data_IF_681887433715
#
_entry.id   IF_681887433715
#
_cell.length_a   1.000
_cell.length_b   1.000
_cell.length_c   1.000
_cell.angle_alpha   90.00
_cell.angle_beta   90.00
_cell.angle_gamma   90.00
#
_symmetry.space_group_name_H-M   'P 1'
#
loop_
_entity.id
_entity.type
_entity.pdbx_description
1 polymer ?
#
# COMPACT_ATOMS: atom_id res chain seq x y z
N UNK A 1 -16.01 -5.91 -10.76
CA UNK A 1 -16.59 -5.61 -9.18
C UNK A 1 -17.25 -3.88 -9.30
N UNK A 2 -18.37 -3.56 -8.05
CA UNK A 2 -18.83 -2.21 -8.23
C UNK A 2 -17.53 -1.50 -7.64
N UNK A 3 -17.29 -0.08 -7.59
CA UNK A 3 -16.80 0.63 -6.46
C UNK A 3 -16.64 0.15 -5.31
N UNK A 4 -18.21 0.19 -4.56
CA UNK A 4 -18.63 -0.13 -3.43
C UNK A 4 -18.25 -1.65 -2.78
N UNK A 5 -18.26 -2.78 -3.31
CA UNK A 5 -17.99 -4.25 -3.33
C UNK A 5 -16.04 -4.24 -3.18
N UNK A 6 -15.55 -3.69 -4.01
CA UNK A 6 -13.85 -3.30 -4.11
C UNK A 6 -13.66 -2.62 -2.58
N UNK A 7 -14.23 -1.66 -2.34
CA UNK A 7 -13.83 -0.99 -1.26
C UNK A 7 -14.47 -1.56 0.31
N UNK A 8 -15.32 -2.59 0.33
CA UNK A 8 -15.76 -3.25 1.19
C UNK A 8 -15.16 -4.77 1.43
N UNK A 9 -14.07 -5.14 0.44
CA UNK A 9 -13.44 -6.56 0.49
C UNK A 9 -11.86 -5.85 1.03
N UNK A 10 -11.54 -5.08 0.52
CA UNK A 10 -9.97 -4.08 1.02
C UNK A 10 -9.79 -3.51 2.19
N UNK A 11 -10.86 -2.75 2.52
CA UNK A 11 -10.82 -1.51 3.30
C UNK A 11 -9.88 -1.68 4.49
N UNK A 12 -11.04 -3.26 5.29
CA UNK A 12 -9.96 -3.46 6.17
C UNK A 12 -8.72 -3.70 6.38
N UNK A 13 -8.59 -4.72 5.69
CA UNK A 13 -6.57 -4.59 5.27
C UNK A 13 -5.88 -3.16 5.00
N UNK A 14 -6.31 -2.51 4.54
CA UNK A 14 -6.20 -1.18 4.20
C UNK A 14 -6.16 -0.68 5.57
N UNK A 15 -6.66 0.07 6.34
CA UNK A 15 -7.16 0.51 7.68
C UNK A 15 -5.96 -0.02 8.80
N UNK A 16 -6.00 -1.66 8.68
CA UNK A 16 -5.33 -2.41 9.18
C UNK A 16 -3.60 -2.03 8.95
N UNK A 17 -3.19 -1.96 7.70
CA UNK A 17 -1.94 -1.20 6.96
C UNK A 17 -1.69 -0.11 7.85
N UNK A 18 -2.82 0.68 7.86
CA UNK A 18 -2.27 2.16 8.30
C UNK A 18 -2.09 2.54 9.40
N UNK A 19 -2.96 1.90 10.59
CA UNK A 19 -2.66 1.68 12.04
C UNK A 19 -1.77 0.57 12.69
N UNK A 20 -0.90 -0.33 11.79
CA UNK A 20 -0.32 -1.18 12.67
C UNK A 20 0.79 -1.38 11.31
N UNK A 21 1.97 -0.54 10.86
CA UNK A 21 2.63 -0.39 9.93
C UNK A 21 3.23 -2.00 10.23
N UNK A 22 3.50 -2.78 9.03
CA UNK A 22 4.23 -3.88 9.38
C UNK A 22 5.98 -3.45 10.04
N UNK A 23 5.98 -4.49 11.01
CA UNK A 23 7.21 -4.18 11.30
C UNK A 23 8.66 -5.13 10.77
N UNK A 24 8.63 -6.11 9.87
CA UNK A 24 9.97 -6.46 9.38
C UNK A 24 9.47 -6.22 7.87
N UNK A 25 10.64 -6.37 7.00
CA UNK A 25 11.05 -6.36 5.94
C UNK A 25 9.84 -7.37 4.82
N UNK A 26 9.86 -8.50 5.59
CA UNK A 26 8.88 -9.57 4.67
C UNK A 26 7.64 -9.40 4.61
N UNK A 27 7.06 -8.91 6.02
CA UNK A 27 5.51 -8.03 6.20
C UNK A 27 5.67 -7.13 5.08
N UNK A 28 6.11 -6.02 5.02
CA UNK A 28 6.25 -5.15 4.17
C UNK A 28 6.28 -5.21 3.17
N UNK A 29 7.07 -5.85 2.52
CA UNK A 29 6.97 -6.45 1.06
C UNK A 29 5.53 -7.44 0.80
N UNK A 30 5.13 -7.95 1.50
CA UNK A 30 3.79 -8.72 1.28
C UNK A 30 2.98 -7.62 1.45
N UNK A 31 2.39 -6.56 2.06
CA UNK A 31 1.90 -5.70 2.07
C UNK A 31 1.83 -5.07 0.82
N UNK A 32 3.24 -4.20 0.94
CA UNK A 32 3.10 -3.68 -0.44
C UNK A 32 2.51 -4.34 -1.64
N UNK A 33 2.90 -5.68 -1.73
CA UNK A 33 2.81 -6.21 -3.17
C UNK A 33 1.28 -5.96 -3.39
N UNK A 34 0.40 -6.59 -2.04
CA UNK A 34 -0.89 -6.49 -2.01
C UNK A 34 -1.63 -5.14 -2.49
N UNK A 35 -1.01 -3.92 -2.11
CA UNK A 35 -1.60 -2.63 -2.23
C UNK A 35 -1.49 -2.06 -3.34
N UNK A 36 -0.54 -2.64 -4.10
CA UNK A 36 -0.06 -2.40 -5.18
C UNK A 36 -1.04 -3.29 -6.75
N UNK A 37 -0.76 -4.23 -6.08
CA UNK A 37 -2.55 -5.14 -7.29
C UNK A 37 -3.40 -4.55 -6.63
N UNK A 38 -3.74 -3.95 -5.61
CA UNK A 38 -5.40 -2.91 -5.56
C UNK A 38 -5.23 -2.15 -6.31
N UNK A 39 -4.04 -1.16 -6.27
CA UNK A 39 -4.04 0.46 -7.15
C UNK A 39 -3.84 -0.27 -8.47
N UNK A 40 -3.49 -0.82 -9.04
CA UNK A 40 -3.64 -1.81 -10.18
C UNK A 40 -4.97 -1.58 -10.84
N UNK A 41 -5.56 -2.50 -9.68
CA UNK A 41 -7.23 -2.87 -10.37
C UNK A 41 -8.21 -1.29 -10.00
N UNK A 42 -7.61 -0.77 -9.02
CA UNK A 42 -8.27 0.47 -8.97
C UNK A 42 -8.17 1.88 -9.98
N UNK A 43 -7.02 1.64 -10.87
CA UNK A 43 -6.42 2.71 -11.94
C UNK A 43 -7.03 2.26 -12.68
N UNK A 44 -7.08 0.78 -13.30
CA UNK A 44 -7.73 0.34 -13.87
C UNK A 44 -9.57 0.54 -14.37
N UNK A 45 -9.81 0.51 -13.17
CA UNK A 45 -11.25 0.34 -13.04
C UNK A 45 -12.14 1.65 -12.53
N UNK A 46 -11.31 2.72 -11.76
CA UNK A 46 -11.69 3.84 -11.03
C UNK A 46 -10.55 4.76 -11.03
N UNK A 47 -10.35 5.47 -12.46
CA UNK A 47 -8.82 6.13 -12.50
C UNK A 47 -8.95 7.38 -11.76
N UNK A 48 -10.42 7.73 -11.35
CA UNK A 48 -10.47 9.36 -11.02
C UNK A 48 -10.99 8.86 -9.76
N UNK A 49 -11.13 8.54 -8.81
CA UNK A 49 -11.83 8.05 -7.44
C UNK A 49 -10.85 8.31 -6.28
N UNK A 50 -11.49 8.68 -5.33
CA UNK A 50 -10.93 8.82 -4.00
C UNK A 50 -10.34 8.15 -3.55
N UNK A 51 -10.85 6.42 -3.79
CA UNK A 51 -10.20 5.51 -3.61
C UNK A 51 -9.15 5.27 -4.35
N UNK A 52 -8.61 5.47 -5.87
CA UNK A 52 -7.55 5.01 -5.92
C UNK A 52 -6.08 5.89 -5.49
N UNK A 53 -6.48 7.54 -5.22
CA UNK A 53 -5.83 8.15 -4.73
C UNK A 53 -5.42 7.47 -3.29
N UNK A 54 -6.32 7.22 -2.44
CA UNK A 54 -6.32 6.93 -1.36
C UNK A 54 -5.34 5.94 -1.26
N UNK A 55 -5.72 4.52 -2.20
CA UNK A 55 -4.29 3.40 -2.09
C UNK A 55 -3.15 4.05 -2.73
N UNK A 56 -2.87 4.71 -3.35
CA UNK A 56 -1.20 5.47 -4.58
C UNK A 56 -1.14 6.37 -3.16
N UNK A 57 -1.48 6.73 -2.12
CA UNK A 57 -1.08 7.47 -0.82
C UNK A 57 -0.20 6.71 0.32
N UNK A 58 -0.84 5.65 0.56
CA UNK A 58 -0.92 4.19 0.96
C UNK A 58 0.59 3.09 0.71
N UNK A 59 0.46 3.00 -0.75
CA UNK A 59 1.81 2.15 -1.38
C UNK A 59 3.13 2.96 -1.35
N UNK A 60 3.17 4.49 -1.56
CA UNK A 60 4.09 5.65 -1.80
C UNK A 60 4.66 5.94 -0.46
N UNK A 61 3.78 5.43 0.72
CA UNK A 61 4.54 5.62 2.31
C UNK A 61 5.31 4.44 2.32
N UNK A 62 4.65 2.56 2.34
CA UNK A 62 5.53 1.61 2.68
C UNK A 62 6.69 1.79 1.42
N UNK A 63 6.38 2.36 0.16
CA UNK A 63 7.69 2.35 -0.89
C UNK A 63 8.60 3.46 -0.35
N UNK A 64 8.45 4.53 0.26
CA UNK A 64 9.56 5.01 0.74
C UNK A 64 10.29 4.85 2.23
N UNK A 65 9.26 4.15 2.89
CA UNK A 65 9.82 3.35 4.36
C UNK A 65 10.78 2.59 3.88
N UNK A 66 10.55 1.47 3.03
CA UNK A 66 11.53 0.55 1.93
C UNK A 66 12.79 0.75 1.85
N UNK A 67 12.77 1.93 0.99
CA UNK A 67 13.97 2.94 0.21
C UNK A 67 14.70 3.42 1.60
N UNK A 68 13.89 4.04 2.32
CA UNK A 68 14.41 5.06 3.09
C UNK A 68 15.42 4.07 4.43
N UNK A 69 14.99 3.30 4.63
CA UNK A 69 15.28 2.05 5.57
C UNK A 69 16.75 1.74 5.00
N UNK A 70 16.42 1.60 4.02
CA UNK A 70 17.62 0.62 2.64
C UNK A 70 19.04 1.35 2.35
N UNK A 71 18.77 2.72 2.55
CA UNK A 71 19.55 3.72 2.75
C UNK A 71 20.82 4.07 3.34
N UNK A 72 20.06 4.14 4.82
CA UNK A 72 20.76 3.89 6.07
C UNK A 72 21.08 2.53 6.20
N UNK A 73 20.83 1.63 6.50
CA UNK A 73 21.66 0.40 6.45
C UNK A 73 22.66 0.48 5.47
N UNK A 74 22.87 1.02 4.25
CA UNK A 74 24.08 0.91 3.57
C UNK A 74 25.14 1.93 4.30
N UNK A 75 24.82 3.30 4.99
CA UNK A 75 25.47 3.88 5.57
C UNK A 75 26.07 3.76 7.23
N UNK A 76 25.49 2.70 7.49
CA UNK A 76 26.16 1.81 8.61
C UNK A 76 27.72 1.61 8.52
N UNK A 77 28.73 1.74 7.88
CA UNK A 77 30.45 1.67 7.87
C UNK A 77 31.11 2.77 8.93
#
# INVERSE_FOLDING_TARGET
>A
MREALFIKKNKDRWVKVQEMPPEDADEMATEFTRLVDDLAYSKTFYPTSKVTRYINGQASKIYLGIYGNRKEESNRL
#
